data_IF_792819869717
#
_entry.id   IF_792819869717
#
_cell.length_a   1.000
_cell.length_b   1.000
_cell.length_c   1.000
_cell.angle_alpha   90.00
_cell.angle_beta   90.00
_cell.angle_gamma   90.00
#
_symmetry.space_group_name_H-M   'P 1'
#
loop_
_entity.id
_entity.type
_entity.pdbx_description
1 polymer ?
#
# COMPACT_ATOMS: atom_id res chain seq x y z
N UNK A 1 4.55 -48.60 -17.63
CA UNK A 1 4.08 -48.12 -16.37
C UNK A 1 4.62 -46.99 -16.55
N UNK A 2 6.20 -46.91 -16.84
CA UNK A 2 7.55 -45.66 -16.08
C UNK A 2 6.82 -44.25 -17.23
N UNK A 3 6.20 -44.33 -18.67
CA UNK A 3 5.90 -43.17 -19.28
C UNK A 3 4.57 -42.79 -18.74
N UNK A 4 3.98 -43.04 -18.00
CA UNK A 4 2.52 -42.96 -17.42
C UNK A 4 3.13 -41.87 -16.20
N UNK A 5 3.99 -42.52 -15.23
CA UNK A 5 4.53 -41.81 -14.26
C UNK A 5 5.20 -40.23 -14.73
N UNK A 6 5.94 -40.70 -15.58
CA UNK A 6 6.46 -39.22 -16.22
C UNK A 6 5.69 -38.52 -16.67
N UNK A 7 4.63 -38.77 -17.53
CA UNK A 7 3.73 -37.95 -17.82
C UNK A 7 2.88 -37.00 -16.25
N UNK A 8 2.54 -38.00 -15.70
CA UNK A 8 1.96 -37.41 -14.54
C UNK A 8 2.68 -36.41 -13.53
N UNK A 9 4.24 -36.44 -13.48
CA UNK A 9 5.45 -36.00 -12.73
C UNK A 9 5.74 -33.98 -13.81
N UNK A 10 5.50 -34.67 -14.95
CA UNK A 10 5.65 -33.25 -15.57
C UNK A 10 4.62 -32.07 -15.75
N UNK A 11 3.02 -32.99 -15.31
CA UNK A 11 1.80 -32.43 -15.11
C UNK A 11 2.04 -31.90 -13.85
N UNK A 12 2.08 -32.42 -13.18
CA UNK A 12 2.20 -31.87 -11.31
C UNK A 12 3.42 -30.71 -11.33
N UNK A 13 4.66 -30.82 -12.13
CA UNK A 13 5.60 -30.04 -12.24
C UNK A 13 5.40 -28.59 -12.96
N UNK A 14 4.16 -28.73 -13.75
CA UNK A 14 3.70 -27.71 -14.72
C UNK A 14 2.34 -26.64 -14.21
N UNK A 15 2.13 -27.77 -12.93
CA UNK A 15 1.30 -27.24 -12.65
C UNK A 15 1.95 -26.31 -11.04
N UNK A 16 2.69 -26.62 -10.72
CA UNK A 16 4.15 -25.69 -9.96
C UNK A 16 4.59 -24.30 -10.87
N UNK A 17 3.44 -23.44 -11.52
CA UNK A 17 3.70 -22.10 -12.29
C UNK A 17 3.78 -21.54 -10.89
N UNK A 18 4.79 -21.22 -10.17
CA UNK A 18 4.35 -21.07 -8.54
C UNK A 18 3.60 -19.24 -8.59
N UNK A 19 2.76 -18.66 -8.19
CA UNK A 19 2.03 -17.61 -7.63
C UNK A 19 2.98 -16.64 -7.19
N UNK A 20 4.43 -16.75 -7.66
CA UNK A 20 5.01 -15.92 -6.79
C UNK A 20 4.79 -14.11 -6.90
N UNK A 21 4.21 -14.45 -5.48
CA UNK A 21 4.12 -13.01 -4.45
C UNK A 21 4.97 -12.46 -4.04
N UNK A 22 5.25 -11.39 -4.60
CA UNK A 22 6.02 -10.43 -4.72
C UNK A 22 5.51 -9.62 -3.22
N UNK A 23 6.95 -8.83 -1.94
CA UNK A 23 6.76 -8.22 -1.07
C UNK A 23 6.49 -6.81 -1.79
N UNK A 24 5.77 -5.94 -2.25
CA UNK A 24 5.89 -4.91 -2.70
C UNK A 24 6.27 -3.61 -1.48
N UNK A 25 6.94 -2.50 -1.77
CA UNK A 25 7.51 -1.95 -0.43
C UNK A 25 6.83 -0.42 -0.73
N UNK A 26 6.37 0.59 -0.34
CA UNK A 26 6.16 1.46 -0.25
C UNK A 26 6.75 2.38 0.91
N UNK A 27 7.19 3.46 1.17
CA UNK A 27 7.42 4.75 1.73
C UNK A 27 6.81 6.37 1.41
N UNK A 28 5.30 6.59 2.23
CA UNK A 28 4.77 7.53 2.15
C UNK A 28 5.55 8.78 2.69
N UNK A 29 5.24 9.75 2.99
CA UNK A 29 5.65 11.04 3.65
C UNK A 29 4.33 11.88 3.31
N UNK A 30 3.56 12.15 4.40
CA UNK A 30 2.43 12.71 4.57
C UNK A 30 3.19 14.48 4.63
N UNK A 31 3.25 15.69 4.30
CA UNK A 31 3.33 16.77 4.64
C UNK A 31 2.46 18.04 4.14
N UNK A 32 3.10 19.03 4.57
CA UNK A 32 2.11 20.52 3.98
C UNK A 32 2.82 20.92 3.09
N UNK A 33 2.48 21.28 1.82
CA UNK A 33 3.15 21.91 0.52
C UNK A 33 2.31 22.97 0.44
N UNK A 34 2.82 24.37 0.24
CA UNK A 34 2.30 25.40 -0.78
C UNK A 34 2.20 25.19 -2.22
N UNK A 35 0.92 25.14 -2.51
CA UNK A 35 0.88 25.26 -4.25
C UNK A 35 -0.01 26.01 -5.01
N UNK A 36 0.07 26.36 -6.07
CA UNK A 36 -0.37 27.90 -6.32
C UNK A 36 -1.96 27.28 -7.57
N UNK A 37 -3.00 27.25 -7.07
CA UNK A 37 -4.11 26.93 -7.47
C UNK A 37 -4.68 28.44 -8.09
N UNK A 38 -5.18 28.46 -9.28
CA UNK A 38 -6.41 29.38 -9.49
C UNK A 38 -5.31 30.69 -9.29
N UNK A 39 -4.60 31.00 -9.29
CA UNK A 39 -3.94 32.23 -9.23
C UNK A 39 -3.94 32.68 -7.79
N UNK A 40 -3.35 31.74 -6.77
CA UNK A 40 -3.45 31.85 -5.63
C UNK A 40 -2.72 30.80 -4.61
N UNK A 41 -1.71 30.97 -3.48
CA UNK A 41 -1.05 29.96 -2.78
C UNK A 41 -1.59 29.92 -1.68
N UNK A 42 -1.78 28.43 -1.98
CA UNK A 42 -2.69 27.91 -0.88
C UNK A 42 -1.88 26.36 -0.21
N UNK A 43 -2.30 26.42 1.26
CA UNK A 43 -1.21 25.37 1.64
C UNK A 43 -2.55 24.01 1.54
N UNK A 44 -1.82 23.04 0.90
CA UNK A 44 -1.70 21.67 0.50
C UNK A 44 -1.34 20.69 1.17
N UNK A 45 -2.10 19.06 1.57
CA UNK A 45 -1.46 18.47 1.98
C UNK A 45 -1.02 17.64 0.77
N UNK A 46 0.32 16.86 0.92
CA UNK A 46 0.53 16.63 -0.36
C UNK A 46 1.35 14.83 0.20
N UNK A 47 1.49 13.95 -0.52
CA UNK A 47 2.40 12.64 -0.04
C UNK A 47 3.12 12.52 -1.15
N UNK A 48 4.79 12.54 -0.58
CA UNK A 48 6.19 12.88 -0.68
C UNK A 48 5.98 13.81 -2.06
N UNK A 49 6.06 14.85 -1.06
CA UNK A 49 5.84 16.41 -1.71
C UNK A 49 5.33 16.64 -2.79
N UNK A 50 4.44 15.52 -3.57
CA UNK A 50 3.86 15.45 -4.85
C UNK A 50 2.08 15.82 -4.41
N UNK A 51 1.18 16.44 -5.61
CA UNK A 51 -0.09 16.68 -5.80
C UNK A 51 -0.14 16.36 -7.10
N UNK A 52 -0.91 15.01 -7.93
CA UNK A 52 -1.33 14.26 -6.83
C UNK A 52 -0.41 13.02 -6.56
N UNK A 53 -0.41 12.07 -5.31
CA UNK A 53 0.52 11.16 -4.83
C UNK A 53 0.42 10.22 -6.01
N UNK A 54 1.82 9.76 -6.18
CA UNK A 54 2.90 9.01 -6.79
C UNK A 54 1.48 7.09 -6.80
N UNK A 55 1.32 6.69 -8.22
CA UNK A 55 0.47 5.56 -7.90
C UNK A 55 0.96 4.76 -7.74
N UNK A 56 0.47 3.72 -6.43
CA UNK A 56 1.25 2.35 -6.43
C UNK A 56 0.23 1.09 -7.38
N UNK A 57 1.61 0.40 -7.60
CA UNK A 57 1.31 -0.57 -8.60
C UNK A 57 1.43 -1.78 -7.84
N UNK A 58 0.71 -2.91 -7.51
CA UNK A 58 0.72 -3.89 -7.11
C UNK A 58 0.26 -4.90 -8.11
N UNK A 59 0.68 -6.39 -8.10
CA UNK A 59 0.16 -7.52 -8.71
C UNK A 59 -0.74 -8.67 -7.54
N UNK A 60 -1.65 -8.88 -8.50
CA UNK A 60 -2.97 -9.66 -7.72
C UNK A 60 -1.88 -10.98 -6.57
N UNK A 61 -2.18 -10.69 -5.87
CA UNK A 61 -1.22 -11.85 -4.50
C UNK A 61 -0.09 -11.44 -4.20
N UNK A 62 0.88 -10.33 -4.65
CA UNK A 62 2.13 -9.25 -3.98
C UNK A 62 1.05 -9.27 -2.36
N UNK A 63 2.50 -9.51 -1.60
CA UNK A 63 1.91 -8.22 -0.21
C UNK A 63 2.69 -7.19 -0.11
N UNK A 64 1.68 -5.95 0.30
CA UNK A 64 1.73 -4.95 0.34
C UNK A 64 2.47 -4.46 1.89
N UNK A 65 3.25 -3.82 1.82
CA UNK A 65 4.19 -3.45 3.14
C UNK A 65 4.15 -1.51 2.66
N UNK A 66 3.49 -0.91 3.37
CA UNK A 66 3.33 0.24 2.92
C UNK A 66 3.21 1.23 4.38
N UNK A 67 4.29 1.91 4.37
CA UNK A 67 4.81 2.56 5.59
C UNK A 67 4.75 4.42 5.44
N UNK A 68 3.57 4.66 6.56
CA UNK A 68 2.87 5.92 6.24
C UNK A 68 3.12 6.59 7.31
N UNK A 69 4.46 7.81 6.87
CA UNK A 69 4.73 8.78 8.00
C UNK A 69 4.07 10.34 7.67
N UNK A 70 3.55 10.69 9.51
CA UNK A 70 2.52 11.66 9.49
C UNK A 70 3.86 12.87 9.68
N UNK A 71 4.33 14.05 8.67
CA UNK A 71 4.68 15.39 8.81
C UNK A 71 3.97 16.26 8.67
N UNK A 72 3.00 16.48 9.11
CA UNK A 72 2.05 17.27 9.67
C UNK A 72 1.83 17.67 10.96
N UNK A 73 1.65 18.92 11.22
CA UNK A 73 1.36 19.20 13.01
C UNK A 73 0.22 18.59 13.67
N UNK A 74 -0.48 17.95 12.58
CA UNK A 74 -2.11 16.99 13.06
C UNK A 74 -1.82 15.73 12.77
N UNK A 75 -2.83 15.13 13.60
CA UNK A 75 -3.07 13.53 13.60
C UNK A 75 -3.49 13.45 11.95
N UNK A 76 -3.53 12.18 11.37
CA UNK A 76 -3.94 11.50 9.79
C UNK A 76 -4.09 10.62 9.90
N UNK A 77 -4.61 9.73 8.85
CA UNK A 77 -4.56 8.60 8.53
C UNK A 77 -5.28 8.21 7.02
N UNK A 78 -4.52 7.09 6.68
CA UNK A 78 -4.59 6.32 5.31
C UNK A 78 -5.58 5.80 4.40
N UNK A 79 -6.41 5.38 3.70
CA UNK A 79 -7.48 4.64 3.49
C UNK A 79 -7.84 3.95 2.34
N UNK A 80 -7.39 2.58 1.99
CA UNK A 80 -7.35 2.01 1.06
C UNK A 80 -8.76 1.94 0.18
N UNK A 81 -8.80 2.95 -0.52
CA UNK A 81 -10.57 2.79 -1.18
C UNK A 81 -10.40 1.43 -2.14
N UNK A 82 -11.34 1.13 -1.95
CA UNK A 82 -12.44 -0.47 -2.92
C UNK A 82 -11.49 -1.67 -2.69
N UNK A 83 -10.31 -1.82 -1.71
CA UNK A 83 -9.51 -2.84 -1.46
C UNK A 83 -10.36 -3.81 -0.25
N UNK A 84 -10.65 -4.65 -0.46
CA UNK A 84 -11.14 -5.97 0.42
C UNK A 84 -9.60 -6.06 1.23
N UNK A 85 -9.91 -5.71 2.66
CA UNK A 85 -8.76 -5.56 3.29
C UNK A 85 -9.03 -6.61 5.03
N UNK A 86 -8.11 -7.54 5.30
CA UNK A 86 -8.49 -7.25 6.91
C UNK A 86 -8.74 -5.99 7.53
N UNK A 87 -9.68 -5.54 8.48
CA UNK A 87 -10.53 -4.43 9.59
C UNK A 87 -8.94 -3.79 9.46
N UNK A 88 -8.09 -4.10 10.54
CA UNK A 88 -6.51 -3.54 10.73
C UNK A 88 -5.91 -2.87 9.76
N UNK A 89 -6.19 -2.84 8.48
CA UNK A 89 -5.09 -2.40 7.95
C UNK A 89 -6.12 -1.50 6.59
N UNK A 90 -7.35 -0.96 7.32
CA UNK A 90 -8.00 -0.47 6.12
C UNK A 90 -8.18 0.95 7.02
N UNK A 91 -7.43 1.84 7.33
CA UNK A 91 -7.06 2.81 7.94
C UNK A 91 -8.38 3.49 8.41
N UNK A 92 -9.53 3.59 8.66
CA UNK A 92 -10.28 4.33 9.26
C UNK A 92 -10.44 4.66 10.64
N UNK A 93 -9.79 6.09 11.04
CA UNK A 93 -9.57 6.40 12.21
C UNK A 93 -10.42 6.23 13.10
N UNK A 94 -10.55 5.51 14.35
CA UNK A 94 -11.14 5.34 15.54
C UNK A 94 -12.59 4.28 15.43
N UNK A 95 -12.33 3.86 14.53
CA UNK A 95 -12.91 2.63 13.69
C UNK A 95 -12.50 1.43 14.14
N UNK A 96 -11.18 1.15 13.47
CA UNK A 96 -10.32 -0.04 13.16
C UNK A 96 -8.67 0.20 13.57
N UNK A 97 -8.52 1.68 13.51
CA UNK A 97 -7.41 2.28 13.86
C UNK A 97 -7.13 3.16 14.64
N UNK A 98 -6.21 3.59 15.72
CA UNK A 98 -6.09 4.76 15.98
C UNK A 98 -5.20 5.97 15.00
N UNK A 99 -5.21 7.06 14.75
CA UNK A 99 -4.71 8.15 13.67
C UNK A 99 -3.25 7.68 14.07
N UNK A 100 -2.06 8.30 12.75
CA UNK A 100 -0.87 8.64 13.46
C UNK A 100 -0.72 9.99 13.47
N UNK A 101 -0.09 10.06 14.54
CA UNK A 101 0.14 10.96 15.59
C UNK A 101 1.09 11.72 14.82
N UNK A 102 1.42 13.34 15.00
CA UNK A 102 2.65 13.89 14.26
C UNK A 102 4.04 13.46 14.77
N UNK A 103 4.97 12.84 13.81
CA UNK A 103 5.88 12.78 13.44
C UNK A 103 6.06 11.40 13.96
N UNK A 104 5.11 10.00 13.68
CA UNK A 104 4.67 8.80 14.06
C UNK A 104 4.51 8.59 12.69
N UNK A 105 4.93 6.85 12.73
CA UNK A 105 5.08 5.93 11.25
C UNK A 105 3.69 5.11 11.76
N UNK A 106 2.72 4.67 10.74
CA UNK A 106 2.76 3.85 10.50
C UNK A 106 2.46 2.37 9.22
N UNK A 107 2.80 1.05 9.47
CA UNK A 107 3.01 0.11 8.47
C UNK A 107 1.56 -0.62 8.28
N UNK A 108 1.45 -0.56 6.82
CA UNK A 108 0.12 -0.96 6.50
C UNK A 108 0.64 -2.78 5.87
N UNK A 109 0.10 -3.66 6.47
CA UNK A 109 0.12 -4.68 5.83
C UNK A 109 -0.73 -5.61 5.31
N UNK A 110 -0.61 -6.19 4.09
CA UNK A 110 -2.00 -6.73 3.57
C UNK A 110 -1.51 -7.82 1.84
#
# INVERSE_FOLDING_TARGET
MIRKALAVLVMVLVWIHSAMAATVKYDLTITNKVVRLAGEDVVAMAVNNSIHAATLFFKKGDWAKITVTNKLAVDTSVHWHGILLPNRQDGVPYVNQLPIKPNESHLFEF
#
